data_IF_636195014593
#
_entry.id   IF_636195014593
#
_cell.length_a   1.000
_cell.length_b   1.000
_cell.length_c   1.000
_cell.angle_alpha   90.00
_cell.angle_beta   90.00
_cell.angle_gamma   90.00
#
_symmetry.space_group_name_H-M   'P 1'
#
loop_
_entity.id
_entity.type
_entity.pdbx_description
1 polymer ?
#
# COMPACT_ATOMS: atom_id res chain seq x y z
N UNK A 1 0.95 -30.39 6.18
CA UNK A 1 -0.03 -29.31 6.36
C UNK A 1 0.44 -27.93 7.80
N UNK A 2 0.93 -27.11 7.00
CA UNK A 2 1.68 -26.00 8.31
C UNK A 2 -0.13 -25.77 9.26
N UNK A 3 0.93 -26.10 10.57
CA UNK A 3 -0.13 -26.18 11.66
C UNK A 3 0.03 -24.50 12.19
N UNK A 4 -1.10 -23.76 12.13
CA UNK A 4 -1.03 -22.52 11.97
C UNK A 4 -1.06 -22.58 13.87
N UNK A 5 -0.23 -22.41 14.89
CA UNK A 5 -0.27 -22.61 15.96
C UNK A 5 -0.92 -20.65 16.37
N UNK A 6 -1.93 -21.51 16.69
CA UNK A 6 -2.87 -19.98 17.47
C UNK A 6 -2.23 -20.02 18.67
N UNK A 7 -1.68 -18.92 18.70
CA UNK A 7 -0.79 -18.34 19.78
C UNK A 7 -2.53 -17.34 20.02
N UNK A 8 -2.72 -17.39 21.58
CA UNK A 8 -3.94 -16.65 21.58
C UNK A 8 -2.88 -15.06 22.16
N UNK A 9 -3.41 -14.24 21.60
CA UNK A 9 -2.90 -12.69 22.28
C UNK A 9 -3.57 -11.66 22.50
N UNK A 10 -3.01 -10.74 23.43
CA UNK A 10 -4.29 -10.30 24.11
C UNK A 10 -3.81 -8.51 23.84
N UNK A 11 -4.66 -7.96 23.00
CA UNK A 11 -4.36 -5.83 22.74
C UNK A 11 -4.90 -5.61 23.52
N UNK A 12 -4.50 -4.69 24.28
CA UNK A 12 -5.76 -3.61 24.62
C UNK A 12 -5.63 -2.04 24.43
N UNK A 13 -6.75 -1.68 23.64
CA UNK A 13 -7.15 -0.41 23.41
C UNK A 13 -7.11 0.85 24.07
N UNK A 14 -6.15 1.83 24.30
CA UNK A 14 -6.36 2.34 25.16
C UNK A 14 -7.01 3.99 25.03
N UNK A 15 -7.61 4.63 25.30
CA UNK A 15 -7.98 6.06 25.35
C UNK A 15 -9.33 5.86 24.22
N UNK A 16 -9.56 4.34 24.12
CA UNK A 16 -10.79 5.00 22.99
C UNK A 16 -11.64 5.49 23.15
N UNK A 17 -12.48 6.52 22.40
CA UNK A 17 -13.41 7.75 22.63
C UNK A 17 -14.65 7.04 23.13
N UNK A 18 -15.93 7.76 23.87
CA UNK A 18 -16.78 7.00 24.29
C UNK A 18 -17.66 6.84 23.36
N UNK A 19 -18.16 7.57 22.16
CA UNK A 19 -19.17 7.47 21.21
C UNK A 19 -18.82 6.30 20.56
N UNK A 20 -17.00 6.02 20.30
CA UNK A 20 -16.55 4.89 19.60
C UNK A 20 -17.14 3.46 19.92
N UNK A 21 -16.91 3.51 21.67
CA UNK A 21 -17.13 2.18 22.06
C UNK A 21 -18.60 2.24 22.50
N UNK A 22 -19.70 3.31 22.39
CA UNK A 22 -20.82 3.16 22.38
C UNK A 22 -21.24 2.60 20.88
N UNK A 23 -20.77 2.98 19.78
CA UNK A 23 -21.00 2.51 18.65
C UNK A 23 -20.45 1.18 18.84
N UNK A 24 -19.36 0.89 18.48
CA UNK A 24 -18.72 -0.65 18.58
C UNK A 24 -19.70 -1.94 19.57
N UNK A 25 -20.40 -1.28 20.59
CA UNK A 25 -20.94 -1.96 21.79
C UNK A 25 -22.48 -2.17 20.49
N UNK A 26 -23.01 -1.48 20.01
CA UNK A 26 -24.19 -1.33 19.07
C UNK A 26 -24.27 -2.00 18.18
N UNK A 27 -23.26 -2.27 17.61
CA UNK A 27 -22.31 -2.94 15.89
C UNK A 27 -22.72 -4.62 16.62
N UNK A 28 -21.98 -4.97 17.48
CA UNK A 28 -21.64 -6.02 18.08
C UNK A 28 -23.31 -6.99 19.12
N UNK A 29 -23.93 -5.68 19.12
CA UNK A 29 -25.07 -5.99 19.71
C UNK A 29 -26.05 -6.65 18.49
N UNK A 30 -26.44 -5.67 17.75
CA UNK A 30 -26.63 -6.05 15.93
C UNK A 30 -26.19 -7.17 15.06
N UNK A 31 -24.85 -7.40 15.69
CA UNK A 31 -24.40 -8.85 14.82
C UNK A 31 -24.28 -9.86 15.82
N UNK A 32 -25.10 -9.76 16.80
CA UNK A 32 -25.11 -10.81 17.46
C UNK A 32 -24.08 -11.41 18.36
N UNK A 33 -23.12 -11.18 18.93
CA UNK A 33 -21.75 -11.74 18.98
C UNK A 33 -21.03 -10.74 20.44
N UNK A 34 -19.53 -11.05 20.90
CA UNK A 34 -18.92 -10.13 21.51
C UNK A 34 -18.53 -8.86 21.08
N UNK A 35 -18.06 -7.59 21.42
CA UNK A 35 -17.44 -6.46 21.27
C UNK A 35 -16.02 -7.06 21.23
N UNK A 36 -15.19 -8.15 21.67
CA UNK A 36 -14.19 -8.52 21.23
C UNK A 36 -14.40 -9.36 20.01
N UNK A 37 -15.18 -9.90 19.72
CA UNK A 37 -14.88 -10.65 18.13
C UNK A 37 -15.25 -9.41 17.21
N UNK A 38 -16.47 -8.58 17.36
CA UNK A 38 -16.14 -7.34 16.68
C UNK A 38 -14.98 -6.20 16.46
N UNK A 39 -14.17 -6.30 17.69
CA UNK A 39 -13.72 -5.32 17.26
C UNK A 39 -12.02 -6.49 16.40
N UNK A 40 -12.65 -7.23 16.74
CA UNK A 40 -11.78 -8.68 15.73
C UNK A 40 -11.63 -8.26 14.47
N UNK A 41 -12.71 -8.13 14.24
CA UNK A 41 -13.26 -8.66 12.87
C UNK A 41 -12.78 -6.74 12.11
N UNK A 42 -13.32 -5.94 12.64
CA UNK A 42 -13.23 -4.87 12.48
C UNK A 42 -11.65 -4.42 12.01
N UNK A 43 -10.53 -4.78 13.24
CA UNK A 43 -9.46 -4.82 12.97
C UNK A 43 -8.94 -5.39 11.92
N UNK A 44 -9.21 -6.89 11.54
CA UNK A 44 -8.88 -8.23 10.50
C UNK A 44 -9.21 -6.82 8.79
N UNK A 45 -10.56 -6.78 8.75
CA UNK A 45 -10.65 -5.54 7.48
C UNK A 45 -9.71 -4.63 7.14
N UNK A 46 -10.34 -3.94 8.34
CA UNK A 46 -9.26 -2.77 7.91
C UNK A 46 -7.73 -2.61 7.86
N UNK A 47 -7.05 -3.72 8.33
CA UNK A 47 -5.51 -3.85 8.06
C UNK A 47 -5.04 -4.92 6.91
N UNK A 48 -6.48 -5.37 6.53
CA UNK A 48 -6.82 -6.11 5.13
C UNK A 48 -6.58 -5.49 4.05
N UNK A 49 -7.85 -4.67 4.03
CA UNK A 49 -8.02 -3.63 3.10
C UNK A 49 -6.48 -2.86 2.88
N UNK A 50 -6.08 -2.36 3.75
CA UNK A 50 -5.04 -1.17 3.93
C UNK A 50 -3.94 -2.18 3.07
N UNK A 51 -3.58 -3.41 3.77
CA UNK A 51 -2.30 -4.19 2.81
C UNK A 51 -2.94 -4.34 0.91
N UNK A 52 -4.47 -4.88 1.09
CA UNK A 52 -4.57 -4.62 -0.78
C UNK A 52 -4.28 -3.49 -1.09
N UNK A 53 -4.86 -2.43 -0.62
CA UNK A 53 -4.40 -0.90 -1.47
C UNK A 53 -3.09 -0.70 -1.86
N UNK A 54 -1.74 -1.50 -0.68
CA UNK A 54 -0.68 -1.30 -0.88
C UNK A 54 0.41 -1.91 -2.18
N UNK A 55 -0.72 -3.26 -2.36
CA UNK A 55 -0.51 -4.39 -2.95
C UNK A 55 -0.69 -3.96 -4.22
N UNK A 56 -1.48 -3.03 -4.62
CA UNK A 56 -2.58 -2.52 -5.79
C UNK A 56 -1.50 -2.20 -6.17
N UNK A 57 -1.26 -0.78 -5.32
CA UNK A 57 -0.62 0.51 -5.62
C UNK A 57 1.12 0.29 -5.83
N UNK A 58 1.72 -0.82 -5.46
CA UNK A 58 2.70 -1.34 -5.53
C UNK A 58 2.77 -2.47 -7.28
N UNK A 59 1.81 -2.95 -7.83
CA UNK A 59 1.64 -3.56 -8.82
C UNK A 59 0.94 -3.05 -9.82
N UNK A 60 0.19 -1.76 -9.70
CA UNK A 60 0.10 -0.59 -10.20
C UNK A 60 1.79 -0.04 -10.82
N UNK A 61 2.36 0.01 -10.53
CA UNK A 61 3.60 0.17 -11.30
C UNK A 61 4.27 -1.17 -12.30
N UNK A 62 3.38 -1.61 -12.44
CA UNK A 62 3.90 -2.68 -13.81
C UNK A 62 4.90 -2.70 -14.56
N UNK A 63 5.94 -4.13 -14.69
CA UNK A 63 7.23 -3.90 -15.47
C UNK A 63 6.36 -3.46 -16.73
N UNK A 64 5.68 -3.38 -17.38
CA UNK A 64 4.77 -2.63 -18.56
C UNK A 64 4.84 -1.19 -18.56
N UNK A 65 4.73 -0.79 -17.55
CA UNK A 65 4.97 0.67 -16.91
C UNK A 65 6.68 0.92 -16.59
N UNK A 66 6.97 0.39 -16.08
CA UNK A 66 8.61 0.69 -15.72
C UNK A 66 9.36 0.11 -17.51
N UNK A 67 9.19 -0.47 -18.52
CA UNK A 67 9.40 -0.35 -19.77
C UNK A 67 9.22 0.26 -20.72
N UNK A 68 8.10 1.14 -20.59
CA UNK A 68 7.19 2.21 -21.00
C UNK A 68 7.95 3.35 -21.28
N UNK A 69 8.53 3.63 -19.33
CA UNK A 69 9.43 4.73 -18.78
C UNK A 69 10.80 4.78 -19.71
N UNK A 70 11.43 3.47 -19.52
CA UNK A 70 12.53 3.18 -20.43
C UNK A 70 12.35 3.31 -21.97
N UNK A 71 11.44 3.04 -22.62
CA UNK A 71 11.26 3.06 -24.22
C UNK A 71 11.38 5.17 -24.24
N UNK A 72 10.72 6.18 -22.99
CA UNK A 72 10.53 7.17 -22.97
C UNK A 72 12.34 7.75 -22.85
N UNK A 73 13.31 7.27 -21.92
CA UNK A 73 14.34 7.36 -21.77
C UNK A 73 15.18 7.07 -23.01
N UNK A 74 14.84 6.32 -23.81
CA UNK A 74 15.88 5.46 -24.90
C UNK A 74 15.29 6.59 -26.36
N UNK A 75 14.10 7.22 -26.41
CA UNK A 75 14.16 8.29 -27.73
C UNK A 75 15.05 9.53 -27.52
N UNK A 76 15.65 9.45 -26.24
CA UNK A 76 16.59 11.02 -26.22
C UNK A 76 18.17 10.49 -26.52
N UNK A 77 18.69 9.05 -26.47
CA UNK A 77 19.67 8.60 -26.51
C UNK A 77 20.27 8.50 -28.12
N UNK A 78 18.73 8.56 -29.20
CA UNK A 78 19.29 8.57 -30.43
C UNK A 78 19.62 9.88 -30.98
N UNK A 79 19.69 10.91 -30.62
CA UNK A 79 19.83 12.37 -31.15
C UNK A 79 20.96 12.81 -30.99
N UNK A 80 22.05 11.96 -29.79
CA UNK A 80 23.44 13.16 -29.62
C UNK A 80 22.96 14.11 -28.59
N UNK A 81 24.01 13.85 -27.46
CA UNK A 81 23.85 14.80 -26.33
C UNK A 81 23.25 16.02 -26.43
N UNK A 82 22.57 16.76 -25.75
CA UNK A 82 22.76 18.56 -26.11
C UNK A 82 24.01 18.53 -25.68
N UNK A 83 24.64 17.97 -24.46
CA UNK A 83 26.08 18.49 -24.72
C UNK A 83 27.47 18.39 -25.60
N UNK A 84 27.04 16.99 -26.47
CA UNK A 84 27.34 16.85 -27.94
C UNK A 84 27.10 17.89 -28.72
N UNK A 85 26.40 18.17 -28.94
CA UNK A 85 25.89 19.45 -30.01
C UNK A 85 26.35 20.84 -29.87
N UNK A 86 26.54 20.61 -28.49
CA UNK A 86 27.06 22.18 -27.78
C UNK A 86 28.53 21.86 -28.12
N UNK A 87 29.54 20.76 -28.02
CA UNK A 87 30.44 20.70 -28.25
C UNK A 87 31.17 20.75 -29.65
N UNK A 88 30.35 20.41 -30.54
CA UNK A 88 30.50 20.46 -32.19
C UNK A 88 30.31 21.94 -32.62
N UNK A 89 29.35 22.28 -31.53
CA UNK A 89 28.84 24.20 -32.67
C UNK A 89 30.16 25.04 -31.34
N UNK A 90 31.06 24.44 -30.34
CA UNK A 90 32.01 25.03 -29.80
C UNK A 90 33.22 25.27 -30.43
N UNK A 91 33.46 24.13 -30.82
CA UNK A 91 34.62 23.89 -32.35
C UNK A 91 35.76 23.67 -31.72
N UNK A 92 35.75 22.92 -30.62
CA UNK A 92 36.98 22.04 -30.24
C UNK A 92 36.98 20.93 -30.92
N UNK A 93 38.13 20.83 -31.47
CA UNK A 93 39.40 19.65 -31.90
C UNK A 93 40.00 19.24 -30.86
#
# INVERSE_FOLDING_TARGET
MPKVSSMNTTLTIRNLEEPVKHLLRMQAASHKRSMEAEAREILTRAVTQSAAHQVNAQGLISDAAKNAVASVRGLWQGRGSTDEMMRELRGED
#
